data_IF_621017623737
#
_entry.id   IF_621017623737
#
_cell.length_a   1.000
_cell.length_b   1.000
_cell.length_c   1.000
_cell.angle_alpha   90.00
_cell.angle_beta   90.00
_cell.angle_gamma   90.00
#
_symmetry.space_group_name_H-M   'P 1'
#
loop_
_entity.id
_entity.type
_entity.pdbx_description
1 polymer ?
#
# COMPACT_ATOMS: atom_id res chain seq x y z
N UNK A 1 10.95 -1.42 -9.86
CA UNK A 1 11.49 -2.13 -8.73
C UNK A 1 12.58 -1.54 -7.86
N UNK A 2 13.99 -1.27 -8.34
CA UNK A 2 14.83 -0.69 -7.55
C UNK A 2 14.04 0.60 -6.64
N UNK A 3 13.60 1.43 -7.55
CA UNK A 3 13.26 2.71 -6.74
C UNK A 3 12.52 2.31 -5.74
N UNK A 4 11.53 1.79 -6.17
CA UNK A 4 10.15 0.97 -4.87
C UNK A 4 11.13 0.53 -3.95
N UNK A 5 12.00 -0.50 -3.74
CA UNK A 5 12.61 -0.80 -2.82
C UNK A 5 13.51 0.10 -1.93
N UNK A 6 14.52 1.12 -2.61
CA UNK A 6 14.86 2.26 -1.73
C UNK A 6 13.93 2.65 -1.15
N UNK A 7 12.80 3.21 -1.54
CA UNK A 7 12.12 4.23 -0.66
C UNK A 7 11.25 3.54 0.37
N UNK A 8 11.11 2.48 0.02
CA UNK A 8 10.31 0.99 1.53
C UNK A 8 11.64 1.59 2.45
N UNK A 9 12.95 0.78 2.12
CA UNK A 9 13.66 0.72 3.21
C UNK A 9 14.34 2.21 4.23
N UNK A 10 14.16 2.86 3.26
CA UNK A 10 14.06 3.94 3.69
C UNK A 10 13.02 4.80 4.65
N UNK A 11 12.03 4.42 4.34
CA UNK A 11 10.28 4.63 4.75
C UNK A 11 10.37 3.56 6.51
N UNK A 12 10.72 2.23 6.05
CA UNK A 12 10.26 1.68 7.66
C UNK A 12 11.90 0.76 7.93
N UNK A 13 11.56 0.51 9.08
CA UNK A 13 12.81 -0.27 9.81
C UNK A 13 12.25 -1.82 10.10
N UNK A 14 13.03 -2.40 10.74
CA UNK A 14 12.37 -3.83 10.76
C UNK A 14 11.83 -3.61 11.76
N UNK A 15 12.01 -3.32 12.77
CA UNK A 15 10.96 -3.38 14.43
C UNK A 15 10.08 -2.35 14.41
N UNK A 16 9.67 -1.80 13.38
CA UNK A 16 8.14 -0.88 13.00
C UNK A 16 7.20 -1.78 12.96
N UNK A 17 6.46 -1.44 14.09
CA UNK A 17 4.28 -2.09 14.09
C UNK A 17 3.82 -1.84 12.54
N UNK A 18 3.21 -2.44 12.01
CA UNK A 18 2.60 -2.27 10.41
C UNK A 18 0.91 -3.16 10.67
N UNK A 19 0.33 -2.52 9.59
CA UNK A 19 -0.59 -2.97 9.15
C UNK A 19 -0.48 -3.00 7.62
N UNK A 20 -1.11 -4.37 7.11
CA UNK A 20 -0.85 -4.50 5.63
C UNK A 20 -2.58 -4.59 5.33
N UNK A 21 -3.02 -3.93 4.28
CA UNK A 21 -4.31 -3.41 4.09
C UNK A 21 -4.26 -3.85 2.60
N UNK A 22 -5.32 -4.30 2.38
CA UNK A 22 -5.48 -4.82 0.88
C UNK A 22 -7.15 -4.57 0.72
N UNK A 23 -7.50 -4.17 -0.55
CA UNK A 23 -9.04 -3.57 -0.99
C UNK A 23 -9.55 -3.62 -2.71
N UNK A 24 -10.68 -4.16 -2.93
CA UNK A 24 -10.85 -4.36 -3.82
C UNK A 24 -12.36 -4.03 -4.15
N UNK A 25 -12.56 -3.14 -5.36
CA UNK A 25 -13.61 -2.59 -5.77
C UNK A 25 -14.86 -3.48 -6.19
N UNK A 26 -16.01 -3.51 -5.25
CA UNK A 26 -16.37 -4.19 -5.45
C UNK A 26 -18.12 -3.64 -6.15
N UNK A 27 -18.81 -4.36 -7.34
CA UNK A 27 -20.23 -3.92 -6.97
C UNK A 27 -21.08 -4.67 -6.62
N UNK A 28 -20.99 -5.28 -5.79
CA UNK A 28 -21.89 -6.07 -4.50
C UNK A 28 -21.27 -7.35 -4.91
N UNK A 29 -21.30 -7.85 -5.82
CA UNK A 29 -20.46 -9.66 -6.55
C UNK A 29 -19.23 -10.00 -6.25
N UNK A 30 -17.99 -9.14 -6.33
CA UNK A 30 -16.62 -9.13 -5.87
C UNK A 30 -16.57 -9.62 -5.17
N UNK A 31 -15.78 -10.60 -4.28
CA UNK A 31 -15.21 -10.77 -2.67
C UNK A 31 -13.75 -11.24 -2.54
N UNK A 32 -13.14 -10.50 -1.55
CA UNK A 32 -12.04 -11.24 -1.38
C UNK A 32 -11.54 -12.49 -0.91
N UNK A 33 -11.16 -13.66 -1.70
CA UNK A 33 -11.14 -15.03 -1.36
C UNK A 33 -10.14 -15.41 -1.07
N UNK A 34 -9.97 -16.69 0.05
CA UNK A 34 -8.63 -17.31 0.43
C UNK A 34 -7.91 -17.72 -0.62
N UNK A 35 -8.36 -17.95 -2.27
CA UNK A 35 -7.61 -18.83 -2.79
C UNK A 35 -6.84 -17.73 -3.38
N UNK A 36 -6.91 -15.67 -3.02
CA UNK A 36 -6.75 -14.75 -3.98
C UNK A 36 -5.16 -15.06 -3.90
N UNK A 37 -4.48 -14.33 -4.88
CA UNK A 37 -3.20 -14.26 -4.62
C UNK A 37 -2.72 -13.77 -3.05
N UNK A 38 -3.18 -12.82 -2.93
CA UNK A 38 -2.90 -11.76 -1.71
C UNK A 38 -2.44 -12.34 -0.69
N UNK A 39 -3.18 -14.07 -0.47
CA UNK A 39 -3.28 -14.60 0.79
C UNK A 39 -1.84 -15.24 0.75
N UNK A 40 -1.40 -15.82 -1.09
CA UNK A 40 -0.38 -16.67 -1.00
C UNK A 40 0.81 -15.47 -0.43
N UNK A 41 0.76 -14.21 -1.18
CA UNK A 41 2.03 -13.64 -1.10
C UNK A 41 1.69 -13.01 0.73
N UNK A 42 0.70 -13.35 1.19
CA UNK A 42 1.12 -12.96 2.48
C UNK A 42 1.11 -14.07 3.51
N UNK A 43 1.34 -15.26 3.09
CA UNK A 43 1.51 -16.51 3.25
C UNK A 43 2.18 -16.55 4.63
N UNK A 44 3.48 -16.12 4.93
CA UNK A 44 4.43 -16.37 5.82
C UNK A 44 3.38 -15.20 7.18
N UNK A 45 2.44 -14.73 7.35
CA UNK A 45 1.70 -13.94 8.24
C UNK A 45 0.44 -14.95 8.44
N UNK A 46 0.53 -16.21 8.28
CA UNK A 46 -0.63 -17.18 8.73
C UNK A 46 -0.84 -17.06 10.18
N UNK A 47 -1.82 -17.05 10.55
CA UNK A 47 -2.45 -16.81 12.25
C UNK A 47 -2.79 -15.49 12.56
N UNK A 48 -1.80 -14.64 11.98
CA UNK A 48 -2.34 -13.08 11.77
C UNK A 48 -3.57 -12.89 12.22
N UNK A 49 -4.06 -11.88 13.32
CA UNK A 49 -5.43 -10.97 13.19
C UNK A 49 -5.79 -10.63 11.33
N UNK A 50 -6.73 -10.92 11.13
CA UNK A 50 -7.78 -10.88 9.55
C UNK A 50 -8.77 -10.11 9.78
N UNK A 51 -8.81 -8.39 9.86
CA UNK A 51 -10.34 -8.21 10.03
C UNK A 51 -11.22 -7.99 8.54
N UNK A 52 -12.05 -8.26 8.26
CA UNK A 52 -12.72 -7.84 6.76
C UNK A 52 -13.67 -6.74 7.28
N UNK A 53 -13.61 -5.91 6.09
CA UNK A 53 -14.71 -4.56 5.86
C UNK A 53 -15.27 -4.64 4.76
N UNK A 54 -16.41 -4.12 5.14
CA UNK A 54 -16.96 -2.91 3.41
C UNK A 54 -16.86 -1.35 4.16
N UNK A 55 -16.50 -0.90 3.08
CA UNK A 55 -16.78 0.72 3.12
C UNK A 55 -17.12 1.25 1.74
N UNK A 56 -18.17 1.51 1.96
CA UNK A 56 -19.25 2.62 1.58
C UNK A 56 -18.48 3.90 1.40
N UNK A 57 -19.15 4.89 0.36
CA UNK A 57 -18.82 6.37 0.06
C UNK A 57 -17.43 6.70 0.56
N UNK A 58 -16.17 6.28 -0.02
CA UNK A 58 -15.12 7.05 0.47
C UNK A 58 -14.82 7.62 -0.68
N UNK A 59 -15.43 7.79 -1.89
CA UNK A 59 -14.74 9.05 -3.26
C UNK A 59 -16.25 9.84 -3.86
N UNK A 60 -17.05 9.83 -3.61
CA UNK A 60 -18.19 10.76 -3.34
C UNK A 60 -19.79 10.46 -3.48
N UNK A 61 -20.73 10.98 -3.04
CA UNK A 61 -22.32 11.42 -3.00
C UNK A 61 -22.69 10.94 -4.50
N UNK A 62 -21.66 9.81 -5.50
CA UNK A 62 -22.20 9.88 -6.87
C UNK A 62 -22.00 8.30 -7.21
N UNK A 63 -22.08 7.16 -6.07
CA UNK A 63 -22.95 5.77 -6.28
C UNK A 63 -23.86 5.74 -6.73
N UNK A 64 -24.33 5.79 -8.21
CA UNK A 64 -25.52 5.71 -8.23
C UNK A 64 -26.32 4.17 -8.27
N UNK A 65 -25.52 3.40 -7.24
CA UNK A 65 -26.00 1.66 -6.92
C UNK A 65 -25.54 1.94 -5.80
N UNK A 66 -26.54 1.98 -4.46
CA UNK A 66 -26.08 0.89 -3.33
C UNK A 66 -25.55 -0.30 -3.09
N UNK A 67 -24.93 -1.03 -4.03
CA UNK A 67 -23.87 -2.13 -3.64
C UNK A 67 -23.11 -2.13 -4.51
N UNK A 68 -22.11 -1.02 -4.71
CA UNK A 68 -20.98 -0.42 -5.17
C UNK A 68 -20.71 -0.22 -3.63
N UNK A 69 -18.85 -0.69 -3.04
CA UNK A 69 -18.01 -0.93 -2.02
C UNK A 69 -17.10 -1.22 -2.51
N UNK A 70 -15.93 -0.83 -1.30
CA UNK A 70 -14.48 -1.34 -1.18
C UNK A 70 -14.53 -2.55 -0.22
N UNK A 71 -14.33 -3.73 -0.60
CA UNK A 71 -14.28 -5.06 0.00
C UNK A 71 -12.75 -5.12 0.37
N UNK A 72 -12.41 -4.79 1.98
CA UNK A 72 -10.86 -4.55 2.49
C UNK A 72 -11.28 -5.39 3.41
N UNK A 73 -9.49 -6.39 3.35
CA UNK A 73 -8.49 -7.18 4.47
C UNK A 73 -7.83 -6.66 4.98
N UNK A 74 -7.37 -6.53 6.34
CA UNK A 74 -6.22 -5.74 7.44
C UNK A 74 -6.34 -7.23 7.78
N UNK A 75 -4.64 -7.13 8.05
CA UNK A 75 -3.52 -7.91 8.30
C UNK A 75 -3.27 -7.19 9.69
N UNK A 76 -3.32 -7.68 10.87
CA UNK A 76 -2.81 -6.81 12.18
C UNK A 76 -1.78 -7.26 12.47
N UNK A 77 -0.73 -6.50 13.79
CA UNK A 77 -0.37 -7.64 14.48
C UNK A 77 1.01 -7.72 13.82
N UNK A 78 1.58 -7.27 13.02
CA UNK A 78 2.88 -7.52 11.68
C UNK A 78 3.87 -6.72 12.02
N UNK A 79 5.12 -7.35 12.07
CA UNK A 79 6.28 -6.06 12.26
C UNK A 79 7.20 -6.25 10.61
N UNK A 80 7.65 -5.11 10.52
CA UNK A 80 8.46 -4.72 9.08
C UNK A 80 9.16 -6.31 8.98
N UNK A 81 9.97 -6.45 9.60
CA UNK A 81 10.78 -8.01 10.11
C UNK A 81 9.93 -9.23 8.91
N UNK A 82 8.84 -9.05 9.23
CA UNK A 82 8.26 -10.57 9.68
C UNK A 82 7.84 -10.25 7.64
N UNK A 83 7.81 -9.34 7.17
CA UNK A 83 7.46 -9.06 5.46
C UNK A 83 8.87 -9.68 4.37
N UNK A 84 8.69 -10.43 3.46
CA UNK A 84 9.18 -10.57 2.47
C UNK A 84 8.90 -9.18 1.03
N UNK A 85 9.40 -8.24 1.26
CA UNK A 85 8.78 -6.96 0.84
C UNK A 85 9.14 -7.05 -0.75
N UNK A 86 10.42 -7.44 -1.27
CA UNK A 86 10.50 -7.72 -2.47
C UNK A 86 9.40 -8.85 -3.65
N UNK A 87 8.97 -9.41 -2.97
CA UNK A 87 7.85 -10.36 -4.09
C UNK A 87 6.58 -9.45 -3.56
N UNK A 88 6.10 -8.39 -2.91
CA UNK A 88 5.10 -8.16 -2.83
C UNK A 88 5.44 -7.07 -3.77
N UNK A 89 6.79 -5.88 -3.72
CA UNK A 89 6.80 -5.04 -4.52
C UNK A 89 6.84 -5.59 -6.05
N UNK A 90 7.18 -6.54 -6.43
CA UNK A 90 6.99 -7.08 -7.52
C UNK A 90 5.80 -7.82 -8.18
N UNK A 91 4.41 -8.15 -7.21
CA UNK A 91 3.64 -8.57 -7.76
C UNK A 91 2.40 -6.89 -8.24
N UNK A 92 2.69 -6.09 -6.89
CA UNK A 92 2.38 -4.86 -7.42
C UNK A 92 2.64 -4.08 -8.97
N UNK A 93 4.24 -4.22 -9.48
CA UNK A 93 4.34 -3.98 -11.14
C UNK A 93 3.82 -4.69 -11.88
N UNK A 94 4.02 -6.42 -11.84
CA UNK A 94 3.07 -7.22 -12.59
C UNK A 94 1.76 -6.95 -12.94
N UNK A 95 1.27 -6.52 -11.93
CA UNK A 95 -0.15 -5.82 -12.31
C UNK A 95 -0.61 -5.37 -12.81
N UNK A 96 0.13 -4.32 -13.76
CA UNK A 96 0.18 -3.23 -14.72
C UNK A 96 0.66 -4.06 -15.93
N UNK A 97 1.36 -5.36 -16.05
CA UNK A 97 1.36 -6.04 -17.10
C UNK A 97 1.07 -7.26 -17.19
N UNK A 98 -0.38 -7.47 -17.65
CA UNK A 98 -1.55 -8.59 -17.47
C UNK A 98 -1.07 -9.69 -18.30
N UNK A 99 0.52 -10.47 -18.51
CA UNK A 99 0.34 -11.27 -19.42
C UNK A 99 2.29 -11.86 -18.03
N UNK A 100 2.68 -11.32 -16.93
CA UNK A 100 3.60 -11.60 -16.37
C UNK A 100 3.10 -12.40 -14.81
N UNK A 101 2.35 -12.83 -15.16
CA UNK A 101 2.01 -13.95 -13.76
C UNK A 101 0.85 -13.53 -12.69
N UNK A 102 0.62 -13.95 -11.78
CA UNK A 102 -0.35 -13.77 -10.64
C UNK A 102 -0.48 -12.57 -10.43
N UNK A 103 -1.28 -11.67 -10.62
CA UNK A 103 -1.89 -10.26 -10.03
C UNK A 103 -2.55 -9.91 -9.39
N UNK A 104 -2.05 -8.64 -8.11
CA UNK A 104 -3.50 -8.41 -7.08
C UNK A 104 -4.20 -7.38 -8.21
N UNK A 105 -5.58 -7.71 -7.66
CA UNK A 105 -6.55 -7.31 -8.03
C UNK A 105 -7.07 -6.24 -7.58
N UNK A 106 -6.25 -5.68 -6.74
CA UNK A 106 -6.97 -4.75 -5.96
C UNK A 106 -5.52 -3.39 -4.99
N UNK A 107 -5.71 -2.77 -4.46
CA UNK A 107 -5.00 -1.72 -3.73
C UNK A 107 -4.58 -2.32 -3.04
N UNK A 108 -2.89 -2.42 -2.57
CA UNK A 108 -2.16 -2.74 -1.42
C UNK A 108 -1.40 -1.58 -0.47
N UNK A 109 -2.22 -1.52 0.76
CA UNK A 109 -1.00 -0.36 1.58
C UNK A 109 -0.45 -1.06 2.81
N UNK A 110 0.54 -0.59 2.71
CA UNK A 110 1.16 -0.49 4.00
C UNK A 110 1.94 0.05 4.99
N UNK A 111 0.71 0.20 6.08
CA UNK A 111 0.69 1.26 7.62
C UNK A 111 1.53 1.08 8.32
N UNK A 112 2.61 1.85 8.73
CA UNK A 112 3.29 2.35 9.57
C UNK A 112 2.62 2.68 10.49
N UNK A 113 2.11 2.14 11.83
CA UNK A 113 1.45 2.61 12.95
C UNK A 113 2.22 3.08 14.06
N UNK A 114 4.35 3.05 13.76
CA UNK A 114 4.36 3.73 14.83
C UNK A 114 5.00 5.31 14.26
N UNK A 115 4.70 5.28 12.56
CA UNK A 115 5.25 6.36 12.39
C UNK A 115 4.65 7.29 11.66
N UNK A 116 2.84 6.55 11.68
CA UNK A 116 1.66 7.41 11.36
C UNK A 116 1.81 6.87 9.95
N UNK A 117 2.60 6.40 8.84
CA UNK A 117 3.16 6.48 7.62
C UNK A 117 2.05 5.26 6.51
N UNK A 118 2.00 5.56 5.34
CA UNK A 118 0.96 4.78 4.53
C UNK A 118 1.68 5.02 3.37
N UNK A 119 2.75 3.09 2.47
CA UNK A 119 3.08 3.02 1.74
C UNK A 119 2.08 2.19 0.44
N UNK A 120 1.94 3.18 -1.03
CA UNK A 120 0.98 2.13 -1.58
C UNK A 120 1.60 2.50 -3.16
N UNK A 121 2.20 1.23 -3.49
CA UNK A 121 2.68 1.11 -5.32
C UNK A 121 1.93 0.91 -5.95
N UNK A 122 1.38 1.89 -6.40
CA UNK A 122 -0.13 1.32 -7.55
C UNK A 122 0.10 0.85 -8.80
N UNK A 123 1.49 0.84 -9.21
CA UNK A 123 1.72 0.48 -10.79
C UNK A 123 3.33 0.68 -10.90
N UNK A 124 3.22 0.33 -12.12
CA UNK A 124 5.14 0.00 -12.11
C UNK A 124 5.87 1.19 -12.35
N UNK A 125 5.20 2.61 -12.88
CA UNK A 125 5.44 4.27 -13.13
C UNK A 125 5.54 4.44 -11.20
N UNK A 126 4.61 4.32 -10.26
CA UNK A 126 5.01 5.44 -9.17
C UNK A 126 4.56 4.41 -7.99
N UNK A 127 4.60 5.50 -6.91
CA UNK A 127 4.26 5.39 -5.12
C UNK A 127 3.81 6.39 -4.72
N UNK A 128 2.74 6.33 -3.58
CA UNK A 128 2.69 6.96 -2.79
C UNK A 128 3.67 6.58 -1.45
N UNK A 129 3.51 7.75 -0.73
CA UNK A 129 4.26 7.67 0.54
C UNK A 129 3.38 9.05 1.25
N UNK A 130 2.74 9.03 1.92
CA UNK A 130 1.73 9.86 2.83
C UNK A 130 2.28 9.73 4.58
N UNK A 131 1.71 10.61 4.83
CA UNK A 131 1.81 10.82 6.71
C UNK A 131 1.04 11.58 7.27
N UNK A 132 0.96 11.34 8.58
CA UNK A 132 -0.73 11.88 9.49
C UNK A 132 0.15 13.45 9.65
N UNK A 133 1.60 13.43 9.69
CA UNK A 133 2.71 14.92 9.88
C UNK A 133 3.38 14.71 8.88
N UNK A 134 4.28 16.23 8.53
CA UNK A 134 5.01 16.06 7.93
C UNK A 134 6.75 15.82 8.65
N UNK A 135 6.72 15.67 9.70
CA UNK A 135 7.63 15.02 10.26
C UNK A 135 8.20 14.08 10.22
N UNK A 136 7.40 12.65 10.06
CA UNK A 136 7.12 11.20 9.52
C UNK A 136 8.01 11.28 8.11
N UNK A 137 7.67 12.46 7.33
CA UNK A 137 8.16 12.07 5.78
C UNK A 137 9.58 12.90 5.61
N UNK A 138 9.96 13.68 6.76
CA UNK A 138 11.51 14.45 6.30
C UNK A 138 12.46 13.81 6.02
N UNK A 139 12.97 12.83 6.97
CA UNK A 139 13.94 12.05 6.80
C UNK A 139 13.34 11.11 5.17
N UNK A 140 12.53 10.62 4.68
CA UNK A 140 12.39 9.86 3.41
C UNK A 140 12.33 11.49 2.51
N UNK A 141 12.28 12.07 2.56
CA UNK A 141 12.13 13.41 2.07
C UNK A 141 13.96 14.20 1.62
N UNK A 142 14.66 14.41 2.53
CA UNK A 142 16.06 14.76 2.30
C UNK A 142 16.72 13.62 2.03
N UNK A 143 16.24 12.41 1.94
CA UNK A 143 17.47 11.35 1.49
C UNK A 143 17.16 10.76 -0.13
N UNK A 144 15.33 11.10 -0.26
CA UNK A 144 14.85 10.67 -1.56
C UNK A 144 14.29 11.26 -2.78
N UNK A 145 14.78 12.53 -2.46
CA UNK A 145 13.69 13.97 -3.25
C UNK A 145 14.03 14.21 -4.39
N UNK A 146 15.03 13.18 -4.78
CA UNK A 146 16.00 13.42 -6.34
C UNK A 146 14.80 12.02 -7.22
N UNK A 147 13.86 11.40 -6.64
CA UNK A 147 12.86 10.25 -7.08
C UNK A 147 11.43 11.05 -7.39
N UNK A 148 11.42 12.61 -6.77
CA UNK A 148 10.09 13.65 -6.86
C UNK A 148 10.18 13.83 -8.53
N UNK A 149 8.85 14.00 -8.74
CA UNK A 149 8.79 14.49 -9.92
C UNK A 149 9.10 16.13 -9.35
N UNK A 150 9.44 16.51 -10.60
CA UNK A 150 9.90 18.50 -11.11
C UNK A 150 8.06 18.71 -10.80
N UNK A 151 6.90 18.60 -10.66
CA UNK A 151 5.60 18.97 -10.55
C UNK A 151 5.80 19.06 -8.69
N UNK A 152 6.09 18.26 -8.45
CA UNK A 152 5.66 17.65 -6.66
C UNK A 152 7.00 18.55 -5.90
N UNK A 153 8.11 18.36 -6.60
CA UNK A 153 9.69 18.42 -5.56
C UNK A 153 9.68 20.81 -5.54
N UNK A 154 8.59 21.56 -5.91
CA UNK A 154 8.87 22.55 -5.69
C UNK A 154 7.86 22.89 -4.17
N UNK A 155 6.92 22.01 -4.34
CA UNK A 155 5.88 22.00 -2.97
C UNK A 155 6.36 21.89 -1.84
N UNK A 156 7.03 20.27 -2.27
CA UNK A 156 7.93 19.52 -1.29
C UNK A 156 8.85 20.30 -0.36
N UNK A 157 9.84 20.74 -1.66
CA UNK A 157 10.47 22.06 -0.90
C UNK A 157 10.30 23.07 -0.04
N UNK A 158 9.02 23.49 -0.68
CA UNK A 158 8.42 24.62 0.37
C UNK A 158 7.76 23.97 1.45
N UNK A 159 7.50 22.80 2.28
CA UNK A 159 7.40 22.11 3.54
C UNK A 159 8.41 21.81 3.94
N UNK A 160 9.21 21.60 3.76
CA UNK A 160 10.73 20.74 4.47
C UNK A 160 11.76 21.48 4.55
N UNK A 161 11.66 23.11 3.86
CA UNK A 161 12.77 23.69 4.40
C UNK A 161 12.17 24.40 5.59
#
# INVERSE_FOLDING_TARGET
>A
MSRALSIYEAAFKPSDKIKVCYQIFSDGRKKIRKSDYFFKLFEPLCGKALEFSEHRDIYTEDLEYKRHCWKRVTISDVFVSELNIKPIIQACIDGDFGDRGPTLAGQLFIINCDKELMFHLYDDRGLDVAASSKWALEDLYQNQNQLLLDYDKQYMDSLFK
#
